data_IF_601303370317
#
_entry.id   IF_601303370317
#
_cell.length_a   1.000
_cell.length_b   1.000
_cell.length_c   1.000
_cell.angle_alpha   90.00
_cell.angle_beta   90.00
_cell.angle_gamma   90.00
#
_symmetry.space_group_name_H-M   'P 1'
#
loop_
_entity.id
_entity.type
_entity.pdbx_description
1 polymer ?
#
# COMPACT_ATOMS: atom_id res chain seq x y z
N UNK A 1 -17.59 -4.27 17.17
CA UNK A 1 -16.23 -4.99 16.98
C UNK A 1 -15.27 -4.44 18.15
N UNK A 2 -14.68 -5.49 18.96
CA UNK A 2 -14.07 -5.05 20.12
C UNK A 2 -12.50 -5.17 19.15
N UNK A 3 -11.79 -4.17 19.15
CA UNK A 3 -10.38 -3.61 18.90
C UNK A 3 -9.65 -3.56 20.45
N UNK A 4 -8.34 -4.47 20.45
CA UNK A 4 -7.58 -4.61 21.28
C UNK A 4 -6.49 -3.30 21.04
N UNK A 5 -6.23 -2.14 21.46
CA UNK A 5 -4.90 -1.04 20.88
C UNK A 5 -3.90 -1.59 21.91
N UNK A 6 -2.55 -1.53 21.51
CA UNK A 6 -1.74 -1.58 22.20
C UNK A 6 -0.46 -0.44 22.01
N UNK A 7 -0.36 0.32 23.07
CA UNK A 7 0.62 1.44 22.56
C UNK A 7 2.13 1.32 22.74
N UNK A 8 2.61 1.34 21.61
CA UNK A 8 4.42 0.71 21.87
C UNK A 8 5.37 2.27 21.89
N UNK A 9 4.60 3.36 21.61
CA UNK A 9 5.53 4.68 21.49
C UNK A 9 6.36 4.75 20.27
N UNK A 10 7.33 3.54 19.82
CA UNK A 10 8.11 3.31 19.17
C UNK A 10 7.85 2.28 18.10
N UNK A 11 7.74 2.42 16.31
CA UNK A 11 7.60 1.26 15.74
C UNK A 11 8.85 0.43 15.53
N UNK A 12 9.90 0.73 15.79
CA UNK A 12 11.19 -0.24 16.11
C UNK A 12 11.19 -1.33 17.28
N UNK A 13 9.90 -1.81 17.77
CA UNK A 13 9.78 -2.93 19.23
C UNK A 13 10.28 -4.14 18.32
N UNK A 14 10.86 -4.78 18.89
CA UNK A 14 10.45 -6.30 18.72
C UNK A 14 9.72 -6.88 19.22
N UNK A 15 8.77 -7.18 18.83
CA UNK A 15 7.36 -8.38 19.41
C UNK A 15 7.23 -9.29 19.91
N UNK A 16 8.75 -10.09 19.27
CA UNK A 16 9.66 -11.19 20.18
C UNK A 16 10.14 -11.01 21.00
N UNK A 17 10.36 -10.46 21.60
CA UNK A 17 11.39 -10.21 22.73
C UNK A 17 10.29 -9.33 23.69
N UNK A 18 9.51 -8.77 23.61
CA UNK A 18 8.90 -8.20 24.38
C UNK A 18 7.87 -8.84 24.87
N UNK A 19 7.74 -8.83 25.69
CA UNK A 19 6.72 -9.17 27.44
C UNK A 19 4.88 -7.97 26.68
N UNK A 20 4.43 -8.62 25.89
CA UNK A 20 3.27 -7.80 25.45
C UNK A 20 1.98 -7.47 26.56
N UNK A 21 2.21 -8.03 28.21
CA UNK A 21 1.59 -7.60 29.11
C UNK A 21 2.26 -6.25 29.96
N UNK A 22 3.49 -5.72 29.42
CA UNK A 22 3.84 -4.64 29.88
C UNK A 22 3.81 -3.35 29.18
N UNK A 23 2.97 -3.09 28.00
CA UNK A 23 2.85 -2.09 27.38
C UNK A 23 0.90 -1.99 27.76
N UNK A 24 1.23 -0.74 27.50
CA UNK A 24 -0.53 -0.09 27.77
C UNK A 24 -1.59 -0.70 26.79
N UNK A 25 -2.45 -0.82 27.35
CA UNK A 25 -3.15 -1.72 26.44
C UNK A 25 -4.45 -1.68 26.75
N UNK A 26 -5.38 -1.29 25.76
CA UNK A 26 -6.96 -0.78 25.64
C UNK A 26 -7.90 -1.54 25.07
N UNK A 27 -8.72 -2.10 25.63
CA UNK A 27 -10.12 -2.57 24.76
C UNK A 27 -10.84 -2.01 24.37
N UNK A 28 -11.49 -1.36 23.34
CA UNK A 28 -12.63 -0.32 22.95
C UNK A 28 -13.53 -1.24 21.76
N UNK A 29 -14.95 -1.26 22.44
CA UNK A 29 -16.02 -1.92 21.43
C UNK A 29 -16.03 -0.59 20.37
N UNK A 30 -15.56 -1.09 18.87
CA UNK A 30 -15.95 0.30 17.74
C UNK A 30 -17.33 -0.42 16.98
N UNK A 31 -17.90 0.93 16.53
CA UNK A 31 -18.98 0.58 15.63
C UNK A 31 -18.69 0.59 14.11
N UNK A 32 -18.92 0.72 12.53
CA UNK A 32 -18.66 0.56 11.51
C UNK A 32 -17.99 2.26 11.21
N UNK A 33 -18.79 2.92 11.41
CA UNK A 33 -18.22 4.29 11.43
C UNK A 33 -17.01 5.54 12.26
N UNK A 34 -16.84 4.29 13.37
CA UNK A 34 -16.17 4.69 14.56
C UNK A 34 -14.82 5.30 13.30
N UNK A 35 -13.77 5.99 13.89
CA UNK A 35 -12.40 6.23 12.78
C UNK A 35 -11.33 5.65 14.28
N UNK A 36 -11.23 4.63 13.81
CA UNK A 36 -9.59 4.20 14.61
C UNK A 36 -8.17 4.60 14.67
N UNK A 37 -8.33 5.86 13.98
CA UNK A 37 -7.14 6.81 13.74
C UNK A 37 -7.89 7.96 15.40
N UNK A 38 -8.90 8.30 15.25
CA UNK A 38 -9.32 9.20 16.57
C UNK A 38 -9.03 8.46 17.90
N UNK A 39 -9.74 7.11 17.76
CA UNK A 39 -9.65 6.30 18.87
C UNK A 39 -8.22 5.91 19.39
N UNK A 40 -6.92 5.92 18.38
CA UNK A 40 -5.74 5.98 18.87
C UNK A 40 -5.55 7.05 19.20
N UNK A 41 -5.36 8.26 18.72
CA UNK A 41 -5.21 9.50 19.60
C UNK A 41 -5.43 9.87 21.00
N UNK A 42 -6.65 9.49 21.15
CA UNK A 42 -7.35 9.37 22.37
C UNK A 42 -6.26 8.57 23.57
N UNK A 43 -6.16 7.44 23.06
CA UNK A 43 -5.41 6.77 24.35
C UNK A 43 -4.15 6.86 24.27
N UNK A 44 -3.20 7.64 23.56
CA UNK A 44 -2.09 8.06 23.32
C UNK A 44 -1.78 9.27 24.53
N UNK A 45 -2.93 10.85 23.94
CA UNK A 45 -3.42 11.00 25.22
C UNK A 45 -4.04 10.99 26.43
N UNK A 46 -4.53 9.75 27.11
CA UNK A 46 -4.94 8.80 28.12
C UNK A 46 -3.14 8.65 28.44
N UNK A 47 -2.86 8.25 27.79
CA UNK A 47 -1.15 7.48 28.33
C UNK A 47 -0.54 8.58 28.97
N UNK A 48 -0.43 9.22 28.10
CA UNK A 48 0.91 10.59 28.41
C UNK A 48 0.44 11.68 30.00
N UNK A 49 -0.78 11.79 29.47
CA UNK A 49 -1.89 12.53 30.92
C UNK A 49 -1.52 11.69 32.20
N UNK A 50 -1.46 10.39 32.45
CA UNK A 50 -1.09 9.41 33.18
C UNK A 50 0.49 9.21 34.19
N UNK A 51 1.35 9.49 33.12
CA UNK A 51 2.87 9.37 33.22
C UNK A 51 3.33 11.05 33.37
N UNK A 52 2.75 11.84 33.70
CA UNK A 52 2.55 13.50 33.95
C UNK A 52 4.34 13.91 33.05
N UNK A 53 4.63 13.11 31.70
CA UNK A 53 5.08 13.74 30.51
C UNK A 53 4.71 15.35 30.25
N UNK A 54 3.56 15.28 30.63
CA UNK A 54 2.28 16.21 29.86
C UNK A 54 2.52 17.52 30.18
N UNK A 55 3.09 18.27 28.97
CA UNK A 55 3.37 19.62 29.23
C UNK A 55 2.34 19.97 28.16
N UNK A 56 1.12 20.70 28.36
CA UNK A 56 -0.01 21.36 28.38
C UNK A 56 -0.24 21.79 27.28
N UNK A 57 1.20 21.88 26.92
CA UNK A 57 1.81 22.83 25.23
C UNK A 57 1.81 22.32 24.21
N UNK A 58 1.55 20.42 24.51
CA UNK A 58 1.63 19.66 23.58
C UNK A 58 0.34 19.36 22.53
N UNK A 59 -0.84 19.49 23.13
CA UNK A 59 -2.03 19.48 22.30
C UNK A 59 -2.19 19.46 21.02
N UNK A 60 -1.13 19.78 20.36
CA UNK A 60 -0.64 19.50 18.65
C UNK A 60 -1.67 18.19 18.59
N UNK A 61 -2.14 18.03 17.62
CA UNK A 61 -2.55 17.00 16.51
C UNK A 61 -1.72 16.01 16.48
N UNK A 62 -1.60 15.32 17.25
CA UNK A 62 0.05 14.41 17.07
C UNK A 62 -0.34 12.97 16.44
N UNK A 63 0.15 13.11 15.16
CA UNK A 63 -0.09 11.98 13.80
C UNK A 63 0.35 10.51 15.06
N UNK A 64 -0.67 9.79 14.67
CA UNK A 64 -0.08 8.30 15.03
C UNK A 64 -0.09 7.68 13.99
N UNK A 65 1.01 6.74 14.00
CA UNK A 65 1.12 5.33 13.45
C UNK A 65 0.36 4.23 13.68
N UNK A 66 -0.27 3.69 12.73
CA UNK A 66 -1.25 2.51 13.21
C UNK A 66 -0.20 1.81 12.60
N UNK A 67 -0.47 0.51 13.58
CA UNK A 67 0.24 -1.17 12.62
C UNK A 67 -0.88 -2.25 13.25
N UNK A 68 -0.75 -2.98 12.51
CA UNK A 68 -2.03 -4.15 12.81
C UNK A 68 -0.92 -5.69 13.11
N UNK A 69 -1.33 -6.31 14.01
CA UNK A 69 -0.64 -7.51 13.76
C UNK A 69 0.24 -7.83 12.62
N UNK A 70 1.74 -8.61 12.50
CA UNK A 70 2.18 -8.81 10.95
C UNK A 70 2.01 -10.49 10.98
N UNK A 71 1.73 -10.33 9.78
CA UNK A 71 1.93 -11.51 9.46
C UNK A 71 3.56 -11.99 8.60
N UNK A 72 3.46 -13.46 8.37
CA UNK A 72 5.08 -13.55 8.09
C UNK A 72 5.34 -13.09 6.84
N UNK A 73 6.64 -12.54 7.16
CA UNK A 73 7.55 -11.59 6.29
C UNK A 73 7.08 -10.38 6.40
N UNK A 74 6.23 -9.80 7.47
CA UNK A 74 5.93 -8.46 7.76
C UNK A 74 6.68 -7.94 9.26
N UNK A 75 6.72 -6.29 9.28
CA UNK A 75 7.08 -5.93 10.53
C UNK A 75 6.14 -5.20 10.93
N UNK A 76 6.67 -4.41 12.34
CA UNK A 76 5.36 -3.30 12.60
C UNK A 76 5.24 -1.84 11.53
N UNK A 77 6.18 -1.83 11.35
CA UNK A 77 6.41 -1.01 9.93
C UNK A 77 5.44 -1.17 8.69
N UNK A 78 5.40 -2.27 8.33
CA UNK A 78 5.14 -2.84 6.91
C UNK A 78 3.84 -3.80 7.04
N UNK A 79 3.42 -3.84 8.37
CA UNK A 79 1.85 -4.11 8.35
C UNK A 79 0.66 -3.49 8.41
N UNK A 80 0.75 -2.36 7.95
CA UNK A 80 0.19 -1.46 7.41
C UNK A 80 -0.46 -0.88 6.38
N UNK A 81 -1.65 -0.82 5.93
CA UNK A 81 -1.79 -0.22 4.51
C UNK A 81 -1.03 0.60 3.43
N UNK A 82 -0.62 0.77 2.89
CA UNK A 82 0.05 1.56 1.84
C UNK A 82 -0.90 2.73 1.24
N UNK A 83 -2.34 2.18 1.08
CA UNK A 83 -3.02 2.50 0.55
C UNK A 83 -4.45 2.94 1.26
N UNK A 84 -5.46 3.09 -0.04
CA UNK A 84 -6.81 3.62 0.64
C UNK A 84 -8.03 3.49 -0.74
N UNK A 85 -8.75 3.04 -0.67
CA UNK A 85 -9.64 3.04 -1.69
C UNK A 85 -10.72 4.40 -1.72
N UNK A 86 -10.47 5.73 -2.95
CA UNK A 86 -11.68 6.17 -2.70
C UNK A 86 -12.97 5.78 -3.49
N UNK A 87 -14.25 7.04 -3.11
CA UNK A 87 -15.28 6.73 -3.19
C UNK A 87 -15.50 5.91 -4.69
N UNK A 88 -14.43 5.73 -5.82
CA UNK A 88 -14.80 5.10 -7.41
C UNK A 88 -13.61 3.72 -7.21
N UNK A 89 -13.84 3.43 -5.93
CA UNK A 89 -12.67 2.30 -5.73
C UNK A 89 -11.87 2.18 -6.69
N UNK A 90 -11.16 3.41 -6.63
CA UNK A 90 -9.57 3.67 -7.12
C UNK A 90 -8.62 3.71 -6.06
N UNK A 91 -7.22 2.88 -5.89
CA UNK A 91 -6.79 2.86 -5.14
C UNK A 91 -6.28 4.26 -5.36
N UNK A 92 -5.51 4.66 -3.84
CA UNK A 92 -4.53 5.94 -3.03
C UNK A 92 -4.01 5.48 -2.81
N UNK A 93 -2.56 5.70 -3.20
CA UNK A 93 -1.08 5.65 -2.61
C UNK A 93 -0.92 6.30 -1.87
N UNK A 94 -0.69 5.71 -0.64
CA UNK A 94 -0.02 7.14 1.05
C UNK A 94 1.54 6.88 1.09
N UNK A 95 1.87 7.83 1.43
CA UNK A 95 3.69 7.85 1.47
C UNK A 95 3.27 8.31 3.47
N UNK A 96 4.65 8.23 4.02
CA UNK A 96 4.68 8.04 5.20
C UNK A 96 3.79 9.08 6.05
N UNK A 97 3.69 10.16 5.33
CA UNK A 97 2.77 11.32 5.98
C UNK A 97 1.30 10.95 6.15
N UNK A 98 1.06 10.35 4.76
CA UNK A 98 -0.43 10.20 4.20
C UNK A 98 -0.70 9.35 5.14
N UNK A 99 -0.02 7.79 5.28
CA UNK A 99 -0.67 6.84 6.32
C UNK A 99 -0.90 7.59 7.96
N UNK A 100 0.19 8.89 8.33
CA UNK A 100 -0.25 8.87 9.62
C UNK A 100 -1.45 9.97 9.94
N UNK A 101 -1.60 10.32 8.48
CA UNK A 101 -2.87 11.36 9.00
C UNK A 101 -3.67 10.59 8.49
N UNK A 102 -4.14 9.56 7.93
CA UNK A 102 -5.35 9.17 7.00
C UNK A 102 -6.15 8.71 8.60
N UNK A 103 -7.67 9.35 8.27
CA UNK A 103 -8.72 8.85 9.25
C UNK A 103 -9.41 7.75 9.09
N UNK A 104 -8.66 6.67 9.16
CA UNK A 104 -9.12 5.25 9.44
C UNK A 104 -10.43 4.52 9.93
N UNK A 105 -11.50 4.46 8.93
CA UNK A 105 -12.39 4.00 9.78
C UNK A 105 -12.94 2.37 9.79
N UNK A 106 -13.83 1.53 10.77
CA UNK A 106 -13.53 0.50 11.07
C UNK A 106 -14.16 -0.15 9.65
N UNK A 107 -15.14 0.31 9.04
CA UNK A 107 -15.74 0.35 7.94
C UNK A 107 -14.99 -0.24 6.81
N UNK A 108 -13.82 0.64 6.70
CA UNK A 108 -13.00 0.91 5.51
C UNK A 108 -11.93 -0.47 5.83
N UNK A 109 -11.00 -0.46 6.30
CA UNK A 109 -10.46 -2.11 7.02
C UNK A 109 -11.25 -3.36 7.05
N UNK A 110 -12.32 -3.09 7.30
CA UNK A 110 -13.12 -4.59 7.42
C UNK A 110 -13.55 -4.64 5.99
N UNK A 111 -13.71 -3.58 4.99
CA UNK A 111 -14.16 -3.83 3.49
C UNK A 111 -12.67 -4.56 2.67
N UNK A 112 -11.19 -3.84 3.04
CA UNK A 112 -10.56 -3.64 2.30
C UNK A 112 -9.78 -5.54 3.02
N UNK A 113 -10.11 -6.21 4.05
CA UNK A 113 -9.88 -7.43 4.56
C UNK A 113 -10.90 -8.26 4.05
N UNK A 114 -12.30 -7.75 3.91
CA UNK A 114 -13.28 -8.58 3.06
C UNK A 114 -12.96 -8.87 1.30
N UNK A 115 -11.99 -7.85 0.40
CA UNK A 115 -11.87 -7.55 -0.07
C UNK A 115 -10.47 -8.65 -0.77
N UNK A 116 -9.47 -8.76 0.53
CA UNK A 116 -8.15 -9.96 0.29
C UNK A 116 -7.19 -8.49 0.29
N UNK A 117 -7.35 -7.35 0.05
CA UNK A 117 -5.96 -5.89 0.10
C UNK A 117 -5.34 -5.85 1.27
N UNK A 118 -6.08 -5.88 2.57
CA UNK A 118 -5.35 -6.65 3.80
C UNK A 118 -5.87 -7.88 4.57
N UNK A 119 -4.54 -8.88 4.68
CA UNK A 119 -4.34 -9.96 5.77
C UNK A 119 -4.51 -10.16 7.01
N UNK A 120 -3.71 -9.16 7.69
CA UNK A 120 -3.81 -8.72 8.83
C UNK A 120 -4.74 -8.78 9.78
N UNK A 121 -4.79 -9.52 10.47
CA UNK A 121 -5.82 -9.15 12.05
C UNK A 121 -6.02 -7.67 12.09
N UNK A 122 -7.03 -6.87 11.82
CA UNK A 122 -7.31 -5.38 12.04
C UNK A 122 -7.92 -5.48 13.75
N UNK A 123 -8.70 -6.34 14.42
CA UNK A 123 -8.69 -6.15 15.88
C UNK A 123 -7.50 -5.98 16.54
N UNK A 124 -6.42 -6.14 16.76
CA UNK A 124 -5.19 -6.02 17.21
C UNK A 124 -4.66 -4.45 16.53
N UNK A 125 -4.73 -3.29 17.02
CA UNK A 125 -3.40 -2.38 16.54
C UNK A 125 -2.82 -1.78 17.50
N UNK A 126 -1.48 -1.78 16.98
CA UNK A 126 -0.04 -1.29 17.23
C UNK A 126 -0.13 0.32 17.18
N UNK A 127 -0.09 1.18 18.24
CA UNK A 127 0.41 2.48 18.02
C UNK A 127 1.33 2.54 18.34
N UNK A 128 1.57 3.62 17.20
CA UNK A 128 3.27 4.25 17.59
C UNK A 128 3.33 5.66 17.51
N UNK A 129 3.91 6.82 18.06
CA UNK A 129 4.28 8.27 17.69
C UNK A 129 5.46 8.32 16.85
N UNK A 130 4.84 9.37 15.52
CA UNK A 130 6.28 9.85 14.69
C UNK A 130 6.27 11.01 15.21
N UNK A 131 7.67 10.91 16.04
CA UNK A 131 9.01 11.85 15.88
C UNK A 131 9.20 12.56 14.86
N UNK A 132 9.21 13.80 13.94
CA UNK A 132 9.62 14.11 12.56
C UNK A 132 9.71 13.30 11.44
N UNK A 133 9.30 13.83 10.64
CA UNK A 133 9.06 13.46 9.15
C UNK A 133 10.04 14.36 8.16
N UNK A 134 10.56 14.86 8.06
CA UNK A 134 11.63 15.40 6.69
C UNK A 134 11.18 15.21 5.07
N UNK A 135 11.07 16.40 4.70
CA UNK A 135 11.32 16.71 3.21
C UNK A 135 10.09 16.48 2.24
N UNK A 136 9.48 16.89 1.33
CA UNK A 136 8.57 16.53 0.14
C UNK A 136 9.79 16.20 -0.99
N UNK A 137 9.67 15.54 -1.93
CA UNK A 137 9.92 15.06 -3.08
C UNK A 137 9.71 15.73 -4.25
N UNK A 138 10.33 16.08 -4.90
CA UNK A 138 10.14 16.90 -6.26
C UNK A 138 9.23 16.06 -7.41
N UNK A 139 7.63 16.43 -7.37
CA UNK A 139 6.74 15.90 -8.03
C UNK A 139 6.98 15.75 -9.99
N UNK A 140 7.40 15.92 -10.37
CA UNK A 140 8.23 16.14 -11.65
C UNK A 140 8.86 15.13 -12.14
N UNK A 141 9.86 14.73 -11.34
CA UNK A 141 11.04 13.61 -11.30
C UNK A 141 10.31 12.35 -11.25
N UNK A 142 9.53 12.46 -10.35
CA UNK A 142 8.69 10.97 -10.04
C UNK A 142 8.43 10.85 -10.80
N UNK A 143 7.46 11.64 -11.82
CA UNK A 143 6.62 11.22 -12.97
C UNK A 143 7.62 10.94 -13.89
N UNK A 144 8.97 11.19 -14.32
CA UNK A 144 9.60 10.61 -15.13
C UNK A 144 10.29 9.83 -14.56
N UNK A 145 10.56 9.53 -13.54
CA UNK A 145 11.18 7.64 -13.35
C UNK A 145 10.45 6.96 -13.31
N UNK A 146 9.39 7.27 -12.91
CA UNK A 146 7.88 6.35 -12.68
C UNK A 146 7.63 6.02 -14.41
N UNK A 147 7.63 6.69 -15.18
CA UNK A 147 6.76 6.44 -16.95
C UNK A 147 8.26 5.53 -17.18
N UNK A 148 9.82 6.04 -16.85
CA UNK A 148 10.72 4.61 -17.60
C UNK A 148 10.56 3.14 -17.10
N UNK A 149 10.40 3.34 -15.87
CA UNK A 149 10.39 2.22 -15.09
C UNK A 149 9.10 1.21 -15.89
N UNK A 150 7.82 2.10 -16.06
CA UNK A 150 6.76 1.26 -16.33
C UNK A 150 6.75 1.08 -17.75
N UNK A 151 7.80 1.86 -18.51
CA UNK A 151 8.03 1.34 -20.29
C UNK A 151 8.87 0.37 -19.92
N UNK A 152 9.99 0.60 -18.99
CA UNK A 152 10.88 -0.71 -18.71
C UNK A 152 10.52 -2.08 -18.80
N UNK A 153 8.88 -2.33 -17.80
CA UNK A 153 9.02 -3.60 -17.86
C UNK A 153 7.83 -3.57 -17.91
N UNK A 154 6.74 -3.05 -19.18
CA UNK A 154 5.91 -3.68 -20.03
C UNK A 154 6.45 -3.86 -21.54
N UNK A 155 7.61 -3.25 -22.06
CA UNK A 155 8.40 -3.62 -23.64
C UNK A 155 8.48 -5.18 -23.76
N UNK A 156 9.05 -5.93 -22.58
CA UNK A 156 8.74 -7.25 -23.17
C UNK A 156 7.47 -8.26 -23.28
N UNK A 157 6.84 -7.59 -22.61
CA UNK A 157 5.63 -7.65 -22.82
C UNK A 157 4.45 -7.52 -24.43
N UNK A 158 5.04 -6.40 -23.87
CA UNK A 158 4.47 -5.62 -25.69
C UNK A 158 4.79 -6.12 -27.15
N UNK A 159 6.42 -6.95 -26.84
CA UNK A 159 6.97 -7.08 -27.66
C UNK A 159 6.66 -8.84 -28.34
N UNK A 160 6.57 -9.76 -26.67
CA UNK A 160 5.65 -11.43 -27.05
C UNK A 160 4.55 -11.14 -27.66
N UNK A 161 3.73 -10.15 -27.14
CA UNK A 161 2.24 -10.29 -27.71
C UNK A 161 2.42 -9.06 -29.35
N UNK A 162 2.90 -8.90 -29.75
CA UNK A 162 3.01 -8.37 -30.84
C UNK A 162 3.76 -9.03 -32.03
N UNK A 163 4.95 -9.85 -31.10
CA UNK A 163 5.53 -11.21 -31.99
C UNK A 163 4.23 -12.27 -32.60
N UNK A 164 3.26 -12.52 -31.04
CA UNK A 164 1.98 -13.76 -30.64
C UNK A 164 1.18 -13.27 -32.22
N UNK A 165 0.99 -11.87 -32.30
CA UNK A 165 -0.37 -11.05 -32.88
C UNK A 165 0.25 -10.58 -34.35
N UNK A 166 1.13 -10.74 -34.75
CA UNK A 166 1.67 -10.32 -36.26
C UNK A 166 1.67 -8.55 -36.41
N UNK A 167 1.98 -7.87 -35.63
CA UNK A 167 1.15 -6.28 -35.34
C UNK A 167 2.49 -5.81 -35.44
N UNK A 168 3.04 -4.73 -35.79
CA UNK A 168 4.34 -3.80 -35.32
C UNK A 168 4.12 -2.56 -33.84
N UNK A 169 5.13 -2.46 -33.33
CA UNK A 169 4.69 -2.16 -32.11
C UNK A 169 5.33 -0.78 -32.43
N UNK A 170 3.70 0.50 -32.27
CA UNK A 170 3.87 1.50 -32.57
C UNK A 170 4.29 1.99 -31.00
N UNK A 171 5.78 2.37 -30.87
CA UNK A 171 6.42 2.92 -29.69
C UNK A 171 6.30 4.21 -29.68
N UNK A 172 6.45 4.99 -30.17
CA UNK A 172 5.84 6.45 -29.58
C UNK A 172 4.51 6.64 -29.20
N UNK A 173 3.44 6.39 -29.45
CA UNK A 173 2.16 6.20 -28.86
C UNK A 173 2.08 5.68 -27.32
N UNK A 174 2.72 4.35 -27.59
CA UNK A 174 2.49 4.12 -25.96
C UNK A 174 3.84 4.33 -25.16
N UNK A 175 4.58 5.13 -25.25
CA UNK A 175 5.14 5.82 -24.32
C UNK A 175 4.53 7.17 -24.01
N UNK A 176 3.61 8.07 -24.79
CA UNK A 176 2.82 8.81 -24.36
C UNK A 176 1.56 8.70 -23.79
N UNK A 177 1.29 7.31 -24.01
CA UNK A 177 0.07 6.92 -23.09
C UNK A 177 0.42 6.31 -21.80
N UNK A 178 1.24 5.98 -21.45
CA UNK A 178 2.46 4.95 -20.66
C UNK A 178 2.47 6.24 -19.80
N UNK A 179 3.07 7.70 -19.99
CA UNK A 179 3.55 8.87 -19.27
C UNK A 179 1.98 9.95 -18.42
N UNK A 180 1.13 9.48 -19.57
CA UNK A 180 -0.36 9.67 -19.15
C UNK A 180 -0.25 8.85 -17.78
N UNK A 181 -0.34 7.84 -18.29
CA UNK A 181 -1.26 7.18 -17.27
C UNK A 181 0.06 7.35 -15.74
N UNK A 182 1.29 7.54 -15.95
CA UNK A 182 2.23 7.73 -14.56
C UNK A 182 1.67 8.93 -14.09
N UNK A 183 1.75 9.80 -14.84
CA UNK A 183 0.83 11.07 -14.69
C UNK A 183 -0.16 11.36 -13.42
N UNK A 184 -1.14 10.53 -14.24
CA UNK A 184 -2.31 10.20 -13.62
C UNK A 184 -2.04 9.43 -12.01
N UNK A 185 -0.89 8.49 -12.01
CA UNK A 185 -0.93 7.62 -10.58
C UNK A 185 -0.47 8.47 -9.91
N UNK A 186 0.98 9.17 -10.01
CA UNK A 186 1.48 10.30 -8.91
C UNK A 186 0.68 11.32 -8.59
N UNK A 187 0.41 12.38 -9.54
CA UNK A 187 -1.08 13.37 -9.37
C UNK A 187 -2.15 13.26 -8.47
N UNK A 188 -2.79 12.05 -9.24
CA UNK A 188 -4.37 11.36 -8.58
C UNK A 188 -4.62 10.21 -7.25
N UNK A 189 -3.75 9.36 -7.83
CA UNK A 189 -3.62 8.36 -6.79
C UNK A 189 -2.40 8.26 -5.87
N UNK A 190 -1.52 9.33 -5.61
CA UNK A 190 0.06 9.42 -4.84
C UNK A 190 0.58 8.24 -5.08
N UNK A 191 1.02 7.78 -5.94
CA UNK A 191 2.01 6.74 -6.43
C UNK A 191 3.73 7.22 -6.44
N UNK A 192 4.22 6.97 -5.83
CA UNK A 192 5.78 7.75 -5.60
C UNK A 192 7.07 6.53 -5.99
N UNK A 193 6.33 5.11 -6.72
CA UNK A 193 7.47 4.50 -7.32
C UNK A 193 7.00 2.65 -7.79
N UNK A 194 7.61 2.64 -8.49
CA UNK A 194 7.58 1.46 -9.05
C UNK A 194 7.17 -0.12 -7.83
N UNK A 195 7.75 -0.05 -6.67
CA UNK A 195 7.44 -0.82 -5.14
C UNK A 195 6.04 -0.83 -5.13
N UNK A 196 6.08 0.08 -4.90
CA UNK A 196 4.25 0.52 -4.17
C UNK A 196 3.14 0.24 -5.09
N UNK A 197 3.22 0.37 -6.47
CA UNK A 197 2.74 -0.09 -7.39
C UNK A 197 2.48 -1.98 -7.56
N UNK A 198 4.08 -3.07 -7.66
CA UNK A 198 4.35 -3.75 -7.56
C UNK A 198 3.37 -4.19 -6.32
N UNK A 199 3.63 -4.16 -4.83
CA UNK A 199 3.40 -4.82 -3.65
C UNK A 199 1.75 -4.74 -3.45
N UNK A 200 1.36 -3.51 -4.10
CA UNK A 200 -0.33 -3.68 -4.26
C UNK A 200 -0.96 -4.53 -4.90
N UNK A 201 -0.35 -5.27 -6.15
CA UNK A 201 -0.47 -6.30 -6.79
C UNK A 201 -0.37 -7.59 -6.25
N UNK A 202 0.58 -7.58 -6.04
CA UNK A 202 1.29 -9.15 -5.38
C UNK A 202 0.62 -8.92 -3.85
N UNK A 203 0.62 -8.18 -2.82
CA UNK A 203 -0.07 -8.45 -1.34
C UNK A 203 -1.65 -9.12 -1.87
N UNK A 204 -2.50 -8.67 -2.66
CA UNK A 204 -3.80 -9.32 -2.95
C UNK A 204 -3.67 -10.76 -3.19
N UNK A 205 -2.61 -11.21 -4.10
CA UNK A 205 -2.56 -12.30 -4.63
C UNK A 205 -3.30 -12.75 -6.05
N UNK A 206 -5.33 -12.69 -5.81
CA UNK A 206 -5.46 -12.93 -7.04
C UNK A 206 -5.87 -11.57 -7.85
N UNK A 207 -6.45 -11.59 -9.02
CA UNK A 207 -6.71 -10.03 -9.72
C UNK A 207 -8.08 -10.60 -10.59
N UNK A 208 -9.20 -10.21 -10.54
CA UNK A 208 -9.90 -9.89 -11.90
C UNK A 208 -9.44 -8.78 -12.72
N UNK A 209 -9.48 -8.84 -14.45
CA UNK A 209 -9.17 -7.65 -15.00
C UNK A 209 -9.81 -6.48 -14.77
N UNK A 210 -10.98 -6.41 -14.93
CA UNK A 210 -12.04 -5.25 -14.67
C UNK A 210 -11.75 -4.48 -13.22
N UNK A 211 -11.36 -5.85 -12.06
CA UNK A 211 -11.35 -4.84 -10.96
C UNK A 211 -9.63 -4.67 -11.01
N UNK A 212 -8.52 -4.67 -11.07
CA UNK A 212 -7.13 -4.36 -11.38
C UNK A 212 -7.54 -2.79 -11.72
N UNK A 213 -8.41 -3.01 -13.26
CA UNK A 213 -8.06 -1.53 -14.47
C UNK A 213 -8.85 -0.60 -13.43
N UNK A 214 -9.84 -1.22 -12.80
CA UNK A 214 -10.99 -0.01 -12.22
C UNK A 214 -9.91 0.85 -10.68
N UNK A 215 -9.32 -0.16 -9.84
CA UNK A 215 -8.66 -0.20 -8.68
C UNK A 215 -7.94 1.22 -9.37
N UNK A 216 -6.62 0.76 -10.55
CA UNK A 216 -5.33 1.45 -10.82
C UNK A 216 -6.21 2.34 -11.78
N UNK A 217 -7.50 2.52 -12.05
CA UNK A 217 -7.88 3.45 -13.07
C UNK A 217 -7.56 3.67 -14.93
N UNK A 218 -7.22 2.32 -15.63
CA UNK A 218 -6.39 2.22 -16.86
C UNK A 218 -7.17 1.43 -17.44
N UNK A 219 -6.86 0.86 -18.65
CA UNK A 219 -7.74 0.08 -19.54
C UNK A 219 -7.66 -1.27 -18.74
N UNK A 220 -8.00 -2.73 -19.19
CA UNK A 220 -7.93 -4.01 -19.17
C UNK A 220 -6.90 -4.39 -20.09
N UNK A 221 -6.36 -3.66 -20.86
CA UNK A 221 -5.61 -4.42 -21.72
C UNK A 221 -4.14 -4.08 -21.02
N UNK A 222 -4.08 -2.42 -20.32
CA UNK A 222 -2.93 -2.21 -20.02
C UNK A 222 -2.72 -3.04 -18.29
N UNK A 223 -4.00 -3.18 -18.04
CA UNK A 223 -4.08 -4.18 -16.17
C UNK A 223 -3.18 -5.73 -16.56
N UNK A 224 -3.84 -6.30 -18.06
CA UNK A 224 -3.60 -7.54 -18.56
C UNK A 224 -1.83 -7.80 -18.52
N UNK A 225 -1.32 -6.59 -19.29
CA UNK A 225 0.17 -6.32 -19.32
C UNK A 225 0.90 -6.45 -18.33
N UNK A 226 0.33 -5.48 -17.12
CA UNK A 226 0.55 -5.23 -16.08
C UNK A 226 1.21 -6.66 -15.19
N UNK A 227 -0.09 -7.31 -15.14
CA UNK A 227 -0.10 -8.77 -14.35
C UNK A 227 1.05 -9.55 -15.09
N UNK A 228 1.01 -9.77 -16.30
CA UNK A 228 1.65 -10.58 -17.18
C UNK A 228 3.53 -9.57 -16.87
N UNK A 229 3.58 -8.61 -16.97
CA UNK A 229 4.91 -8.50 -16.52
C UNK A 229 5.52 -9.01 -15.18
N UNK A 230 4.32 -9.02 -13.95
CA UNK A 230 4.61 -9.24 -12.78
C UNK A 230 4.87 -11.05 -12.73
N UNK A 231 4.46 -12.01 -14.08
CA UNK A 231 4.72 -13.05 -13.77
C UNK A 231 3.29 -13.66 -13.60
N UNK A 232 2.31 -13.15 -13.80
CA UNK A 232 0.91 -13.97 -13.46
C UNK A 232 0.46 -14.51 -15.04
N UNK A 233 -0.64 -15.48 -14.87
CA UNK A 233 -1.39 -16.41 -15.29
C UNK A 233 -2.47 -16.20 -15.51
N UNK A 234 -3.81 -16.01 -16.65
CA UNK A 234 -5.14 -16.51 -16.67
C UNK A 234 -5.04 -17.58 -16.51
N UNK A 235 -6.33 -18.04 -14.97
CA UNK A 235 -6.58 -19.04 -15.03
C UNK A 235 -7.96 -18.62 -14.14
N UNK A 236 -9.31 -20.12 -14.56
CA UNK A 236 -10.35 -19.67 -14.12
C UNK A 236 -11.25 -17.92 -14.19
N UNK A 237 -10.70 -17.15 -15.51
CA UNK A 237 -10.94 -15.91 -15.57
C UNK A 237 -10.25 -14.96 -14.54
N UNK A 238 -9.46 -15.39 -13.70
CA UNK A 238 -8.57 -14.72 -13.24
C UNK A 238 -6.79 -14.44 -13.03
N UNK A 239 -5.93 -13.49 -13.15
CA UNK A 239 -4.93 -13.72 -12.88
C UNK A 239 -4.48 -13.85 -11.79
N UNK A 240 -3.84 -14.80 -11.66
CA UNK A 240 -2.92 -15.28 -10.52
C UNK A 240 -1.42 -15.75 -10.69
N UNK A 241 -0.77 -15.52 -9.56
CA UNK A 241 0.58 -15.54 -9.79
C UNK A 241 1.12 -16.79 -10.08
N UNK A 242 2.01 -16.76 -11.38
CA UNK A 242 2.40 -18.00 -11.85
C UNK A 242 3.83 -18.11 -11.22
N UNK A 243 4.22 -19.62 -11.13
CA UNK A 243 5.37 -19.88 -10.66
C UNK A 243 6.49 -20.41 -11.79
N UNK A 244 5.98 -20.81 -12.69
CA UNK A 244 7.47 -20.74 -13.53
C UNK A 244 8.84 -20.12 -13.87
N UNK A 245 9.87 -20.61 -13.89
CA UNK A 245 11.03 -20.02 -14.06
C UNK A 245 10.80 -18.21 -14.66
N UNK A 246 10.32 -18.05 -15.85
CA UNK A 246 9.95 -17.26 -16.31
C UNK A 246 9.33 -15.53 -15.91
N UNK A 247 7.97 -16.65 -15.15
CA UNK A 247 7.34 -15.57 -13.96
C UNK A 247 7.93 -15.24 -13.04
N UNK A 248 8.98 -16.31 -11.80
CA UNK A 248 10.01 -15.65 -10.82
C UNK A 248 10.78 -14.47 -11.63
N UNK A 249 11.27 -15.05 -13.10
CA UNK A 249 12.51 -13.86 -14.05
C UNK A 249 11.93 -12.64 -13.97
N UNK A 250 10.89 -12.52 -14.43
CA UNK A 250 9.68 -11.57 -14.11
C UNK A 250 9.62 -10.71 -13.06
N UNK A 251 9.43 -10.80 -12.03
CA UNK A 251 9.52 -10.57 -10.30
C UNK A 251 10.95 -10.03 -10.32
N UNK A 252 11.68 -10.80 -10.40
CA UNK A 252 12.96 -10.34 -10.22
C UNK A 252 13.49 -9.11 -10.92
N UNK A 253 13.25 -8.77 -12.28
CA UNK A 253 13.18 -8.22 -13.30
C UNK A 253 12.66 -6.48 -13.00
N UNK A 254 11.09 -6.23 -11.99
CA UNK A 254 11.00 -5.79 -11.04
C UNK A 254 11.52 -5.59 -9.98
N UNK A 255 12.13 -5.97 -8.92
CA UNK A 255 12.97 -5.54 -8.70
C UNK A 255 13.79 -5.25 -8.26
N UNK A 256 14.73 -5.73 -9.34
CA UNK A 256 16.31 -5.24 -9.69
C UNK A 256 16.06 -3.79 -10.39
N UNK A 257 15.12 -3.37 -10.68
CA UNK A 257 14.46 -2.34 -11.40
C UNK A 257 14.50 -1.17 -10.49
N UNK A 258 13.65 -1.36 -9.56
CA UNK A 258 12.90 -0.95 -8.65
C UNK A 258 14.73 -0.36 -7.74
N UNK A 259 15.25 -1.19 -7.24
CA UNK A 259 16.96 -0.97 -6.63
C UNK A 259 17.71 -0.01 -7.51
N UNK A 260 17.25 0.64 -8.68
CA UNK A 260 18.41 1.58 -9.86
C UNK A 260 17.68 2.89 -9.28
N UNK A 261 16.20 3.00 -9.15
CA UNK A 261 16.10 4.46 -8.93
C UNK A 261 16.08 4.53 -7.21
#
# INVERSE_FOLDING_TARGET
>A
MEITFIYIGNPKVDLKESNLAEFYTVKKELANNDSITEAAKDIVKSYNKQKRDYLESQDKDRSVFLSFNPIEGQTLYTSYPDYYFNEKNEVIFLDLVGKANHNWTLKELKNMKLNGYVKNDISIVYISELNAIGAAFPVDHIIEELSKFIVSVLEPVFVELAIKGGRHIATKGKKRHIQRVANQWVKKQGLRGGRQLRLFIVNKGNWRLDELARCLSISQEDAMSLLISLGYELKDNQYIPCYSEEAVQNRRRWEKKENLQ
#
